data_IF_288362850950
#
_entry.id   IF_288362850950
#
_cell.length_a   1.000
_cell.length_b   1.000
_cell.length_c   1.000
_cell.angle_alpha   90.00
_cell.angle_beta   90.00
_cell.angle_gamma   90.00
#
_symmetry.space_group_name_H-M   'P 1'
#
loop_
_entity.id
_entity.type
_entity.pdbx_description
1 polymer ?
#
# COMPACT_ATOMS: atom_id res chain seq x y z
N UNK A 1 -24.98 -2.99 -35.45
CA UNK A 1 -24.08 -4.61 -35.49
C UNK A 1 -22.95 -4.86 -35.77
N UNK A 2 -22.56 -4.22 -34.59
CA UNK A 2 -20.55 -4.43 -34.38
C UNK A 2 -20.34 -4.02 -33.27
N UNK A 3 -21.00 -5.27 -32.32
CA UNK A 3 -20.43 -5.73 -30.77
C UNK A 3 -20.65 -6.81 -30.19
N UNK A 4 -19.60 -7.92 -30.76
CA UNK A 4 -19.85 -9.18 -30.27
C UNK A 4 -18.02 -9.57 -31.11
N UNK A 5 -17.16 -9.43 -31.57
CA UNK A 5 -16.22 -9.94 -31.60
C UNK A 5 -14.91 -9.88 -30.68
N UNK A 6 -14.70 -9.17 -29.41
CA UNK A 6 -13.84 -9.40 -28.13
C UNK A 6 -14.16 -9.56 -27.11
N UNK A 7 -14.62 -10.52 -26.60
CA UNK A 7 -15.00 -11.02 -25.47
C UNK A 7 -14.64 -12.33 -25.10
N UNK A 8 -13.26 -12.70 -25.63
CA UNK A 8 -12.64 -13.52 -25.24
C UNK A 8 -11.74 -12.54 -23.86
N UNK A 9 -13.28 -12.83 -22.81
CA UNK A 9 -13.22 -11.93 -21.77
C UNK A 9 -11.24 -11.73 -20.84
N UNK A 10 -11.53 -10.34 -20.03
CA UNK A 10 -10.33 -10.18 -19.86
C UNK A 10 -10.19 -11.29 -18.40
N UNK A 11 -11.07 -11.85 -18.31
CA UNK A 11 -11.43 -12.90 -17.01
C UNK A 11 -10.56 -14.03 -17.49
N UNK A 12 -11.19 -14.31 -18.12
CA UNK A 12 -10.31 -15.79 -19.16
C UNK A 12 -9.21 -15.35 -19.57
N UNK A 13 -8.52 -14.31 -20.24
CA UNK A 13 -7.16 -13.85 -20.58
C UNK A 13 -5.77 -13.84 -18.73
N UNK A 14 -6.64 -13.51 -18.06
CA UNK A 14 -6.03 -13.23 -16.45
C UNK A 14 -5.94 -14.31 -15.78
N UNK A 15 -6.67 -15.29 -16.04
CA UNK A 15 -7.34 -16.69 -15.18
C UNK A 15 -5.71 -17.47 -16.75
N UNK A 16 -5.60 -17.45 -17.71
CA UNK A 16 -4.57 -17.97 -18.40
C UNK A 16 -3.42 -17.87 -18.32
N UNK A 17 -3.25 -16.18 -18.08
CA UNK A 17 -1.93 -16.05 -17.31
C UNK A 17 -1.63 -16.17 -15.90
N UNK A 18 -2.75 -16.42 -15.33
CA UNK A 18 -2.19 -16.60 -13.92
C UNK A 18 -1.85 -18.17 -13.65
N UNK A 19 -2.54 -18.61 -14.50
CA UNK A 19 -2.03 -20.35 -14.57
C UNK A 19 -0.98 -20.65 -14.97
N UNK A 20 -0.27 -19.66 -16.58
CA UNK A 20 0.80 -19.83 -16.75
C UNK A 20 1.88 -19.17 -16.16
N UNK A 21 1.62 -18.11 -15.09
CA UNK A 21 2.86 -17.37 -14.43
C UNK A 21 2.97 -18.72 -13.37
N UNK A 22 2.26 -19.39 -12.79
CA UNK A 22 2.12 -20.45 -11.90
C UNK A 22 3.71 -21.04 -11.63
N UNK A 23 3.69 -21.62 -13.06
CA UNK A 23 4.65 -22.01 -12.85
C UNK A 23 6.13 -21.62 -12.91
N UNK A 24 6.44 -20.56 -12.55
CA UNK A 24 7.43 -19.77 -12.82
C UNK A 24 7.92 -19.24 -11.66
N UNK A 25 6.84 -18.39 -10.62
CA UNK A 25 7.45 -17.60 -9.75
C UNK A 25 7.87 -18.19 -8.16
N UNK A 26 9.45 -17.72 -7.91
CA UNK A 26 10.04 -18.44 -7.30
C UNK A 26 10.58 -17.29 -6.33
N UNK A 27 10.45 -17.38 -5.03
CA UNK A 27 11.26 -16.38 -4.08
C UNK A 27 12.17 -16.62 -3.84
N UNK A 28 13.19 -16.13 -4.28
CA UNK A 28 14.84 -15.61 -4.07
C UNK A 28 15.38 -15.60 -2.95
N UNK A 29 16.35 -16.28 -2.20
CA UNK A 29 17.05 -15.41 -1.40
C UNK A 29 18.55 -15.36 -1.97
N UNK A 30 19.23 -14.07 -1.24
CA UNK A 30 20.13 -13.45 -1.49
C UNK A 30 21.53 -14.98 -1.13
N UNK A 31 22.42 -14.81 -2.82
CA UNK A 31 23.39 -15.92 -2.83
C UNK A 31 24.01 -15.99 -1.52
N UNK A 32 24.53 -14.86 -1.02
CA UNK A 32 25.77 -14.55 0.38
C UNK A 32 24.89 -14.10 1.44
N UNK A 33 24.38 -14.80 2.29
CA UNK A 33 23.90 -14.97 3.67
C UNK A 33 25.11 -14.16 4.70
N UNK A 34 25.31 -13.34 4.85
CA UNK A 34 26.50 -12.61 5.84
C UNK A 34 26.45 -13.07 7.04
N UNK A 35 27.30 -13.79 7.68
CA UNK A 35 27.33 -14.67 9.14
C UNK A 35 28.26 -13.89 9.44
N UNK A 36 28.76 -13.88 10.93
CA UNK A 36 29.57 -13.88 11.96
C UNK A 36 29.56 -12.58 12.05
N UNK A 37 29.60 -12.26 14.36
CA UNK A 37 30.31 -12.07 14.91
C UNK A 37 29.24 -11.66 16.19
N UNK A 38 30.36 -12.04 17.49
CA UNK A 38 29.74 -12.40 18.92
C UNK A 38 28.34 -11.42 19.46
N UNK A 39 27.41 -12.12 20.39
CA UNK A 39 26.32 -11.52 21.00
C UNK A 39 26.51 -10.12 21.87
N UNK A 40 26.45 -9.11 21.48
CA UNK A 40 25.71 -8.31 22.44
C UNK A 40 23.97 -8.23 21.97
N UNK A 41 23.22 -9.01 22.82
CA UNK A 41 22.16 -9.39 22.50
C UNK A 41 21.20 -8.06 22.73
N UNK A 42 20.61 -7.16 21.94
CA UNK A 42 19.88 -6.02 21.71
C UNK A 42 18.45 -6.61 22.01
N UNK A 43 17.90 -6.75 22.84
CA UNK A 43 16.36 -7.48 23.00
C UNK A 43 15.32 -6.26 21.77
N UNK A 44 15.08 -6.45 20.77
CA UNK A 44 14.40 -5.25 20.03
C UNK A 44 13.13 -5.69 20.40
N UNK A 45 12.26 -4.87 20.87
CA UNK A 45 10.61 -4.78 21.16
C UNK A 45 10.23 -4.43 19.49
N UNK A 46 8.72 -4.73 19.57
CA UNK A 46 7.85 -5.25 18.65
C UNK A 46 6.85 -4.27 19.00
N UNK A 47 5.66 -3.24 18.30
CA UNK A 47 4.80 -2.75 18.70
C UNK A 47 3.90 -2.30 17.76
N UNK A 48 2.80 -3.01 17.46
CA UNK A 48 1.38 -2.39 16.57
C UNK A 48 0.43 -1.49 16.88
N UNK A 49 0.64 -1.19 18.17
CA UNK A 49 -0.48 -0.22 18.89
C UNK A 49 0.68 1.03 19.40
N UNK A 50 0.36 2.47 19.22
CA UNK A 50 0.78 3.31 20.31
C UNK A 50 0.67 2.62 22.12
N UNK A 51 1.19 3.35 22.91
CA UNK A 51 0.97 3.08 24.22
C UNK A 51 -0.05 4.05 24.45
N UNK A 52 -0.95 3.26 25.24
CA UNK A 52 -2.22 4.05 25.75
C UNK A 52 -2.10 5.14 25.55
N UNK A 53 -3.30 5.99 24.92
CA UNK A 53 -2.96 7.68 24.24
C UNK A 53 -3.18 8.35 25.57
N UNK A 54 -2.69 9.29 25.50
CA UNK A 54 -3.18 10.43 26.02
C UNK A 54 -4.98 10.42 26.48
N UNK A 55 -5.64 10.55 26.64
CA UNK A 55 -7.46 10.98 26.55
C UNK A 55 -7.82 11.36 25.24
N UNK A 56 -7.90 10.48 24.20
CA UNK A 56 -8.25 11.58 22.99
C UNK A 56 -9.56 11.05 23.22
N UNK A 57 -10.67 12.51 22.54
CA UNK A 57 -11.77 12.22 22.58
C UNK A 57 -12.41 10.94 21.80
N UNK A 58 -13.10 10.67 21.63
CA UNK A 58 -13.90 9.54 20.62
C UNK A 58 -14.66 10.58 19.52
N UNK A 59 -14.64 9.96 18.63
CA UNK A 59 -15.35 10.95 17.34
C UNK A 59 -16.68 10.95 17.58
N UNK A 60 -17.26 12.06 17.77
CA UNK A 60 -18.59 12.45 17.99
C UNK A 60 -19.55 12.52 17.01
N UNK A 61 -21.06 12.16 17.42
CA UNK A 61 -22.04 12.24 16.33
C UNK A 61 -22.40 13.40 16.25
N UNK A 62 -22.66 14.17 15.20
CA UNK A 62 -23.11 15.51 15.02
C UNK A 62 -24.60 15.49 15.15
N UNK A 63 -25.24 16.30 15.63
CA UNK A 63 -27.02 16.24 15.37
C UNK A 63 -27.42 16.28 14.11
N UNK A 64 -28.45 15.28 13.91
CA UNK A 64 -28.89 14.94 12.53
C UNK A 64 -29.70 16.28 11.96
N UNK A 65 -29.96 18.06 12.75
CA UNK A 65 -30.65 19.05 12.38
C UNK A 65 -29.30 19.88 11.40
N UNK A 66 -28.20 19.59 12.72
CA UNK A 66 -26.91 20.55 12.05
C UNK A 66 -26.73 19.90 10.73
N UNK A 67 -26.55 18.67 10.36
CA UNK A 67 -26.23 17.61 9.41
C UNK A 67 -27.13 18.13 8.42
N UNK A 68 -28.31 17.93 8.53
CA UNK A 68 -29.14 18.07 7.32
C UNK A 68 -29.58 19.86 6.68
N UNK A 69 -28.79 20.45 7.97
CA UNK A 69 -28.68 22.06 7.57
C UNK A 69 -27.50 22.31 6.57
N UNK A 70 -26.29 21.54 6.94
CA UNK A 70 -25.09 21.78 6.28
C UNK A 70 -25.41 21.09 5.00
N UNK A 71 -25.89 19.62 4.20
CA UNK A 71 -26.15 19.08 3.59
C UNK A 71 -26.73 19.93 2.22
N UNK A 72 -27.91 20.41 2.61
CA UNK A 72 -29.01 21.29 1.90
C UNK A 72 -28.16 22.73 1.47
N UNK A 73 -27.10 23.80 2.53
CA UNK A 73 -26.42 24.15 2.11
C UNK A 73 -24.97 23.95 1.22
N UNK A 74 -24.65 22.49 1.40
CA UNK A 74 -23.84 22.35 0.34
C UNK A 74 -24.06 21.93 -1.08
N UNK A 75 -25.12 21.47 -1.04
CA UNK A 75 -25.71 21.03 -2.79
C UNK A 75 -26.07 22.07 -3.38
N UNK A 76 -26.70 22.96 -2.79
CA UNK A 76 -27.05 24.30 -3.28
C UNK A 76 -26.67 24.85 -4.75
N UNK A 77 -25.09 24.56 -4.75
CA UNK A 77 -24.99 25.45 -5.81
C UNK A 77 -24.58 24.18 -7.17
N UNK A 78 -24.88 23.17 -6.67
CA UNK A 78 -24.76 21.94 -7.58
C UNK A 78 -26.04 21.64 -8.15
N UNK A 79 -27.20 21.86 -7.94
CA UNK A 79 -28.66 21.35 -8.25
C UNK A 79 -29.73 22.81 -8.72
N UNK A 80 -30.62 22.21 -9.64
CA UNK A 80 -31.59 23.42 -10.20
C UNK A 80 -32.64 23.75 -9.07
N UNK A 81 -33.39 24.65 -9.08
CA UNK A 81 -34.23 25.01 -8.11
C UNK A 81 -35.50 24.17 -8.20
N UNK A 82 -35.64 23.53 -8.85
CA UNK A 82 -37.13 21.91 -8.78
C UNK A 82 -36.63 21.18 -8.14
N UNK A 83 -34.77 20.09 -8.05
CA UNK A 83 -33.90 19.34 -7.07
C UNK A 83 -34.29 20.01 -5.78
N UNK A 84 -33.15 21.09 -5.67
CA UNK A 84 -33.10 21.63 -4.13
C UNK A 84 -34.60 21.59 -3.89
N UNK A 85 -35.69 21.86 -4.04
CA UNK A 85 -37.07 22.09 -3.37
C UNK A 85 -37.58 20.62 -3.34
N UNK A 86 -37.27 19.77 -4.29
CA UNK A 86 -37.43 18.19 -4.08
C UNK A 86 -36.70 17.50 -2.86
N UNK A 87 -35.46 18.02 -2.87
CA UNK A 87 -34.60 17.58 -1.90
C UNK A 87 -34.55 17.94 -0.42
N UNK A 88 -35.15 19.44 -0.17
CA UNK A 88 -35.76 20.21 1.20
C UNK A 88 -36.78 19.15 1.91
N UNK A 89 -38.13 18.97 0.89
CA UNK A 89 -39.17 18.23 1.38
C UNK A 89 -38.53 16.93 2.04
N UNK A 90 -37.57 16.30 1.08
CA UNK A 90 -37.37 14.69 1.55
C UNK A 90 -36.31 15.17 3.03
N UNK A 91 -35.63 15.91 3.18
CA UNK A 91 -34.67 16.44 4.21
C UNK A 91 -35.29 16.48 5.61
N UNK A 92 -36.75 17.62 4.82
CA UNK A 92 -37.60 17.92 6.03
C UNK A 92 -38.14 16.60 6.75
N UNK A 93 -38.76 15.89 5.82
CA UNK A 93 -39.56 14.56 5.87
C UNK A 93 -38.46 13.33 6.65
N UNK A 94 -37.64 13.51 6.39
CA UNK A 94 -36.45 12.68 7.06
C UNK A 94 -35.73 12.86 8.45
N UNK A 95 -35.98 14.39 8.93
CA UNK A 95 -35.51 15.26 10.07
C UNK A 95 -36.97 15.00 11.22
N UNK A 96 -38.46 14.95 10.81
CA UNK A 96 -39.62 15.04 11.29
C UNK A 96 -39.18 14.19 12.76
N UNK A 97 -39.76 14.72 13.72
CA UNK A 97 -40.79 13.93 14.89
C UNK A 97 -40.85 12.74 14.59
N UNK A 98 -40.42 11.92 14.95
CA UNK A 98 -40.55 9.81 14.79
C UNK A 98 -40.09 9.60 13.14
N UNK A 99 -39.73 10.37 12.84
CA UNK A 99 -39.63 9.88 11.07
C UNK A 99 -38.06 9.04 11.52
N UNK A 100 -37.62 8.83 10.26
CA UNK A 100 -36.60 7.85 9.80
C UNK A 100 -35.24 7.96 10.30
N UNK A 101 -34.66 9.31 9.95
CA UNK A 101 -33.56 9.92 10.64
C UNK A 101 -33.48 9.83 12.08
N UNK A 102 -34.92 10.02 13.10
CA UNK A 102 -34.36 10.15 14.31
C UNK A 102 -34.20 8.56 14.80
N UNK A 103 -34.78 7.73 14.33
CA UNK A 103 -34.35 6.50 14.40
C UNK A 103 -32.77 6.21 14.41
N UNK A 104 -32.25 6.31 13.05
CA UNK A 104 -30.96 6.10 12.68
C UNK A 104 -29.85 6.77 13.59
N UNK A 105 -30.42 8.40 14.26
CA UNK A 105 -29.81 8.83 14.65
C UNK A 105 -29.06 8.06 15.87
N UNK A 106 -30.48 7.77 16.37
CA UNK A 106 -30.97 6.75 17.93
C UNK A 106 -29.30 5.74 18.22
N UNK A 107 -29.53 4.96 16.97
CA UNK A 107 -29.08 4.01 16.69
C UNK A 107 -27.27 4.18 16.57
N UNK A 108 -26.66 5.42 15.87
CA UNK A 108 -26.02 5.96 15.74
C UNK A 108 -25.24 5.93 16.93
N UNK A 109 -26.02 6.89 17.69
CA UNK A 109 -25.72 7.43 19.34
C UNK A 109 -25.60 6.26 19.79
N UNK A 110 -26.35 5.05 19.93
CA UNK A 110 -25.67 3.69 20.72
C UNK A 110 -24.87 3.15 20.12
N UNK A 111 -24.25 3.21 18.84
CA UNK A 111 -23.36 2.57 18.27
C UNK A 111 -21.84 3.68 19.25
N UNK A 112 -21.86 4.38 19.01
CA UNK A 112 -20.80 5.41 19.48
C UNK A 112 -20.76 5.67 20.79
N UNK A 113 -21.85 4.93 21.87
CA UNK A 113 -21.43 4.75 23.27
C UNK A 113 -20.54 3.02 23.27
N UNK A 114 -20.97 2.18 21.96
CA UNK A 114 -20.69 1.01 22.48
C UNK A 114 -19.01 0.52 21.42
N UNK A 115 -19.08 1.69 20.94
CA UNK A 115 -17.01 1.40 20.16
C UNK A 115 -16.24 2.35 20.40
N UNK A 116 -15.47 2.23 20.27
CA UNK A 116 -13.96 3.23 19.93
C UNK A 116 -14.20 4.31 19.35
N UNK A 117 -14.62 4.17 17.79
CA UNK A 117 -15.27 4.99 16.66
C UNK A 117 -16.01 4.24 16.00
N UNK A 118 -17.44 4.99 16.18
CA UNK A 118 -18.58 4.52 15.69
C UNK A 118 -18.09 4.17 13.95
N UNK A 119 -17.31 4.75 12.96
CA UNK A 119 -17.60 4.83 11.97
C UNK A 119 -15.91 4.46 11.05
N UNK A 120 -15.27 3.65 11.82
CA UNK A 120 -13.84 3.63 11.35
C UNK A 120 -13.87 2.16 10.58
N UNK A 121 -14.65 1.10 11.29
CA UNK A 121 -14.71 0.23 10.18
C UNK A 121 -15.91 0.26 8.93
N UNK A 122 -16.83 0.88 9.30
CA UNK A 122 -17.80 1.42 8.40
C UNK A 122 -16.85 2.38 7.08
N UNK A 123 -16.09 2.84 7.70
CA UNK A 123 -15.13 3.57 6.58
C UNK A 123 -14.52 3.30 5.71
N UNK A 124 -13.62 2.27 6.52
CA UNK A 124 -12.61 1.11 6.14
C UNK A 124 -13.11 -0.12 5.11
N UNK A 125 -14.37 -0.30 5.31
CA UNK A 125 -14.90 -1.52 4.42
C UNK A 125 -15.22 -0.25 3.31
N UNK A 126 -16.29 0.49 3.54
CA UNK A 126 -16.72 0.74 2.20
C UNK A 126 -16.52 1.89 1.50
N UNK A 127 -15.47 2.19 1.94
CA UNK A 127 -14.70 3.51 1.42
C UNK A 127 -13.22 2.74 0.51
N UNK A 128 -12.81 1.67 1.28
CA UNK A 128 -11.68 0.79 0.80
C UNK A 128 -11.82 -0.65 0.60
N UNK A 129 -12.05 -1.46 0.92
CA UNK A 129 -11.98 -2.73 1.05
C UNK A 129 -13.19 -3.52 -0.16
N UNK A 130 -14.56 -2.66 -0.04
CA UNK A 130 -15.30 -2.75 -1.10
C UNK A 130 -15.13 -2.14 -1.86
N UNK A 131 -14.31 -1.24 -2.60
CA UNK A 131 -14.25 -0.82 -3.67
C UNK A 131 -13.59 -1.61 -4.59
N UNK A 132 -14.06 -1.70 -5.57
CA UNK A 132 -13.80 -3.46 -6.49
C UNK A 132 -12.78 -2.73 -7.67
N UNK A 133 -12.58 -1.50 -8.17
CA UNK A 133 -11.90 -1.01 -9.05
C UNK A 133 -10.50 -0.90 -8.75
N UNK A 134 -9.42 -1.24 -9.57
CA UNK A 134 -8.13 -1.47 -9.17
C UNK A 134 -7.77 -0.73 -8.78
N UNK A 135 -6.76 -0.74 -7.56
CA UNK A 135 -5.73 -0.18 -6.66
C UNK A 135 -5.20 0.99 -7.31
N UNK A 136 -4.32 0.60 -8.13
CA UNK A 136 -3.48 1.40 -9.33
C UNK A 136 -4.70 2.78 -9.64
N UNK A 137 -4.29 3.61 -9.73
CA UNK A 137 -4.40 5.40 -10.19
C UNK A 137 -6.00 5.66 -9.51
N UNK A 138 -6.94 4.31 -9.01
CA UNK A 138 -8.31 5.28 -8.26
C UNK A 138 -8.21 5.13 -6.91
N UNK A 139 -6.97 4.40 -6.41
CA UNK A 139 -7.06 4.44 -4.72
C UNK A 139 -5.78 4.96 -4.08
N UNK A 140 -4.46 4.05 -4.60
CA UNK A 140 -3.05 4.55 -4.41
C UNK A 140 -2.75 5.48 -4.69
N UNK A 141 -2.17 6.10 -3.38
CA UNK A 141 -1.35 7.04 -3.81
C UNK A 141 0.00 7.43 -4.69
N UNK A 142 0.27 8.07 -5.32
CA UNK A 142 1.93 7.89 -5.70
C UNK A 142 2.37 9.41 -5.12
N UNK A 143 3.84 9.46 -4.33
CA UNK A 143 4.33 10.05 -4.00
C UNK A 143 5.97 10.33 -5.12
N UNK A 144 6.22 11.78 -5.23
CA UNK A 144 7.50 12.04 -6.01
C UNK A 144 8.02 12.81 -4.95
N UNK A 145 9.15 12.64 -5.03
CA UNK A 145 10.17 13.05 -4.10
C UNK A 145 11.31 13.80 -4.80
N UNK A 146 12.06 14.44 -4.11
CA UNK A 146 12.91 15.74 -4.28
C UNK A 146 13.75 14.68 -5.80
N UNK A 147 14.10 15.14 -6.91
CA UNK A 147 14.98 13.99 -7.73
C UNK A 147 16.34 14.23 -7.17
N UNK A 148 17.24 13.02 -7.57
CA UNK A 148 18.47 13.04 -6.88
C UNK A 148 18.86 12.40 -8.27
N UNK A 149 20.24 13.09 -8.30
CA UNK A 149 20.60 12.50 -10.06
C UNK A 149 21.29 11.69 -9.45
N UNK A 150 21.33 10.55 -10.44
CA UNK A 150 21.90 8.83 -10.17
C UNK A 150 22.12 8.62 -11.62
N UNK A 151 23.55 8.55 -11.48
CA UNK A 151 24.49 8.17 -13.07
C UNK A 151 24.86 6.33 -12.59
N UNK A 152 24.58 6.13 -11.94
CA UNK A 152 25.12 4.93 -11.60
C UNK A 152 24.34 3.85 -10.81
N UNK A 153 24.32 2.35 -11.36
CA UNK A 153 23.56 0.83 -10.25
C UNK A 153 23.66 0.98 -9.01
N UNK A 154 25.34 1.68 -8.74
CA UNK A 154 26.29 1.91 -7.76
C UNK A 154 25.48 2.94 -6.91
N UNK A 155 25.23 4.04 -7.24
CA UNK A 155 24.57 5.06 -6.48
C UNK A 155 23.05 4.79 -6.48
N UNK A 156 22.29 3.88 -7.17
CA UNK A 156 21.17 3.73 -7.16
C UNK A 156 20.84 3.20 -5.92
N UNK A 157 21.71 1.62 -5.65
CA UNK A 157 21.76 0.82 -4.75
C UNK A 157 21.72 1.50 -3.24
N UNK A 158 23.29 2.36 -3.68
CA UNK A 158 23.65 3.24 -2.11
C UNK A 158 22.41 3.82 -1.64
N UNK A 159 21.70 4.29 -2.60
CA UNK A 159 20.77 5.53 -2.24
C UNK A 159 19.32 4.65 -1.41
N UNK A 160 19.15 3.29 -2.49
CA UNK A 160 18.60 2.87 -1.84
C UNK A 160 18.64 2.23 -0.16
N UNK A 161 19.60 1.75 0.20
CA UNK A 161 20.29 1.22 1.11
C UNK A 161 20.16 2.23 2.02
N UNK A 162 20.32 3.70 2.15
CA UNK A 162 20.17 4.78 3.01
C UNK A 162 18.64 4.95 3.43
N UNK A 163 17.76 4.71 2.51
CA UNK A 163 16.42 4.78 2.54
C UNK A 163 15.96 3.62 3.33
N UNK A 164 16.24 2.19 2.98
CA UNK A 164 16.08 1.36 4.17
C UNK A 164 16.89 1.42 5.28
N UNK A 165 17.81 1.96 5.72
CA UNK A 165 18.24 1.78 6.93
C UNK A 165 17.44 2.94 7.70
N UNK A 166 17.43 3.79 6.93
CA UNK A 166 16.34 4.96 7.70
C UNK A 166 15.07 4.41 8.07
N UNK A 167 14.51 3.83 7.13
CA UNK A 167 12.94 3.38 7.25
C UNK A 167 12.84 2.63 8.69
N UNK A 168 14.13 1.40 8.83
CA UNK A 168 14.42 0.41 9.73
C UNK A 168 14.85 1.61 11.68
N UNK A 169 15.18 2.30 11.65
CA UNK A 169 15.77 3.55 12.16
C UNK A 169 14.00 3.93 13.29
N UNK A 170 13.41 4.22 11.72
CA UNK A 170 12.19 4.87 11.82
C UNK A 170 11.00 3.95 12.50
N UNK A 171 11.43 2.38 12.16
CA UNK A 171 10.41 1.46 12.76
C UNK A 171 11.12 1.03 14.32
N UNK A 172 11.90 0.89 14.55
CA UNK A 172 13.17 1.03 15.91
C UNK A 172 12.02 2.00 16.69
N UNK A 173 12.30 3.27 16.49
CA UNK A 173 11.17 4.18 17.34
C UNK A 173 10.03 4.09 17.30
N UNK A 174 9.25 3.78 16.37
CA UNK A 174 8.09 3.41 16.30
C UNK A 174 7.91 1.96 18.01
N UNK A 175 8.57 1.31 17.29
CA UNK A 175 8.20 -0.31 18.55
C UNK A 175 9.10 0.43 19.77
N UNK A 176 10.37 1.05 20.19
CA UNK A 176 10.52 1.61 21.36
C UNK A 176 9.60 2.69 21.70
N UNK A 177 8.30 3.16 20.93
CA UNK A 177 7.51 4.08 21.73
C UNK A 177 8.25 5.66 21.76
N UNK A 178 9.36 5.73 20.90
CA UNK A 178 9.68 6.99 21.15
C UNK A 178 9.98 7.73 20.08
N UNK A 179 8.38 7.68 19.39
CA UNK A 179 7.79 9.01 18.43
C UNK A 179 7.27 9.79 19.27
N UNK A 180 7.10 10.98 18.74
CA UNK A 180 6.90 12.11 19.53
C UNK A 180 5.07 12.19 19.37
N UNK A 181 4.82 12.51 20.16
CA UNK A 181 2.89 12.79 20.01
C UNK A 181 2.54 14.28 18.89
N UNK A 182 1.96 13.41 17.72
CA UNK A 182 1.90 14.56 17.18
C UNK A 182 0.44 15.70 17.82
N UNK A 183 0.56 16.83 17.31
CA UNK A 183 -0.75 17.66 17.75
C UNK A 183 -1.20 18.52 16.79
N UNK A 184 -2.48 18.94 16.92
CA UNK A 184 -3.13 19.78 15.67
C UNK A 184 -3.36 21.37 17.24
N UNK A 185 -2.20 22.15 16.98
CA UNK A 185 -2.38 23.47 17.63
C UNK A 185 -2.18 22.58 18.71
N UNK A 186 -3.26 22.43 20.55
CA UNK A 186 -2.95 22.14 21.48
C UNK A 186 -3.42 20.44 21.14
N UNK A 187 -3.78 20.61 20.50
CA UNK A 187 -4.71 19.05 20.90
C UNK A 187 -4.07 18.07 20.35
N UNK A 188 -3.70 16.43 21.18
CA UNK A 188 -2.99 15.57 20.76
C UNK A 188 -3.94 14.93 19.39
N UNK A 189 -2.96 14.00 18.16
CA UNK A 189 -3.56 13.17 17.62
C UNK A 189 -3.46 11.86 17.72
N UNK A 190 -4.18 10.89 17.22
CA UNK A 190 -4.32 9.39 17.06
C UNK A 190 -2.76 9.11 16.29
N UNK A 191 -2.31 8.28 16.87
CA UNK A 191 -0.82 7.95 16.72
C UNK A 191 -0.90 6.71 15.86
N UNK A 192 -2.13 6.01 15.82
CA UNK A 192 -2.60 4.22 15.75
C UNK A 192 -1.58 4.14 14.44
N UNK A 193 -1.91 4.96 13.06
CA UNK A 193 -1.98 4.70 12.03
C UNK A 193 -0.27 4.34 11.86
N UNK A 194 0.47 4.96 12.33
CA UNK A 194 2.08 4.83 12.21
C UNK A 194 2.32 3.22 12.50
N UNK A 195 1.71 2.62 13.55
CA UNK A 195 2.03 1.50 14.10
C UNK A 195 1.47 0.70 12.74
N UNK A 196 0.42 0.61 11.80
CA UNK A 196 -0.07 -0.07 10.60
C UNK A 196 0.30 0.33 9.65
N UNK A 197 1.32 1.19 9.00
CA UNK A 197 1.92 1.08 8.10
C UNK A 197 2.99 0.05 7.43
N UNK A 198 4.16 -0.07 8.53
CA UNK A 198 4.67 -1.20 7.74
C UNK A 198 4.50 -2.85 8.51
N UNK A 199 4.42 -3.45 7.42
CA UNK A 199 4.55 -4.80 7.79
C UNK A 199 2.63 -5.05 7.26
N UNK A 200 1.91 -4.03 7.02
CA UNK A 200 0.61 -4.55 6.49
C UNK A 200 0.75 -4.76 4.75
N UNK A 201 -0.44 -5.57 4.51
CA UNK A 201 -0.60 -5.71 3.14
C UNK A 201 -2.10 -5.77 3.08
N UNK A 202 -2.56 -5.30 1.95
CA UNK A 202 -4.24 -5.47 1.65
C UNK A 202 -4.28 -7.06 0.59
N UNK A 203 -5.08 -7.74 1.06
CA UNK A 203 -5.19 -9.16 0.82
C UNK A 203 -6.61 -8.97 -0.20
N UNK A 204 -6.84 -9.91 -1.16
CA UNK A 204 -7.42 -9.69 -2.34
C UNK A 204 -8.69 -10.78 -1.98
N UNK A 205 -9.94 -10.40 -2.22
CA UNK A 205 -10.89 -11.50 -1.79
C UNK A 205 -11.79 -10.83 -2.62
N UNK A 206 -13.02 -12.24 -2.67
CA UNK A 206 -14.57 -11.99 -3.47
C UNK A 206 -15.04 -10.98 -2.58
N UNK A 207 -15.68 -10.39 -3.51
CA UNK A 207 -16.71 -9.48 -2.78
C UNK A 207 -15.86 -8.01 -1.70
N UNK A 208 -15.42 -8.41 -0.74
CA UNK A 208 -14.68 -7.56 -0.01
C UNK A 208 -12.89 -7.60 0.31
N UNK A 209 -12.44 -7.21 0.25
CA UNK A 209 -10.70 -7.26 0.46
C UNK A 209 -10.84 -7.76 1.52
N UNK A 210 -9.48 -7.79 1.91
CA UNK A 210 -8.83 -7.63 3.67
C UNK A 210 -7.38 -7.07 4.04
N UNK A 211 -7.58 -6.90 4.83
CA UNK A 211 -5.92 -6.55 5.86
C UNK A 211 -5.30 -7.22 6.37
N UNK A 212 -4.12 -7.41 6.13
CA UNK A 212 -2.79 -8.67 6.72
C UNK A 212 -2.35 -7.45 8.02
N UNK A 213 -2.75 -7.16 8.89
CA UNK A 213 -2.07 -6.01 9.83
C UNK A 213 -0.19 -6.94 10.43
N UNK A 214 0.20 -6.29 10.63
CA UNK A 214 1.64 -6.56 11.56
C UNK A 214 1.08 -7.21 12.99
N UNK A 215 1.99 -7.94 13.34
CA UNK A 215 1.81 -8.83 14.49
C UNK A 215 3.31 -8.57 15.36
N UNK A 216 2.76 -8.75 16.98
CA UNK A 216 3.31 -8.62 17.96
C UNK A 216 4.32 -9.79 18.11
N UNK A 217 3.82 -11.07 17.99
CA UNK A 217 3.77 -12.29 18.35
C UNK A 217 4.51 -12.88 17.27
N UNK A 218 4.42 -12.18 16.00
CA UNK A 218 5.55 -12.88 14.93
C UNK A 218 5.96 -11.84 13.84
N UNK A 219 6.96 -10.94 14.27
CA UNK A 219 7.15 -9.23 13.90
C UNK A 219 7.93 -10.12 12.32
N UNK A 220 7.58 -9.08 11.89
CA UNK A 220 8.22 -9.04 10.21
C UNK A 220 9.55 -8.73 10.59
N UNK A 221 10.68 -8.91 9.64
CA UNK A 221 12.49 -8.71 10.20
C UNK A 221 12.50 -9.24 8.82
N UNK A 222 12.63 -8.72 7.45
CA UNK A 222 12.19 -8.63 6.15
C UNK A 222 11.53 -7.25 5.32
N UNK A 223 12.31 -7.29 4.28
CA UNK A 223 11.88 -6.55 3.29
C UNK A 223 11.72 -7.63 1.95
N UNK A 224 10.92 -7.20 1.07
CA UNK A 224 10.97 -7.56 -0.01
C UNK A 224 11.81 -6.87 -1.18
N UNK A 225 12.70 -7.03 -1.60
CA UNK A 225 13.24 -6.37 -3.02
C UNK A 225 12.34 -7.24 -4.12
N UNK A 226 12.72 -6.37 -5.12
CA UNK A 226 12.24 -6.41 -6.56
C UNK A 226 12.43 -6.06 -7.68
N UNK A 227 13.41 -6.53 -8.07
CA UNK A 227 14.15 -6.00 -9.49
C UNK A 227 14.41 -7.34 -10.97
N UNK A 228 13.53 -6.63 -11.98
CA UNK A 228 13.35 -7.30 -12.74
C UNK A 228 12.10 -8.31 -12.78
N UNK A 229 11.24 -7.95 -12.32
CA UNK A 229 10.09 -8.59 -11.99
C UNK A 229 10.27 -9.92 -10.63
N UNK A 230 11.62 -10.00 -10.75
CA UNK A 230 12.22 -10.98 -9.20
C UNK A 230 11.98 -10.60 -7.95
N UNK A 231 11.46 -11.08 -7.08
CA UNK A 231 10.80 -11.13 -5.82
C UNK A 231 12.05 -11.79 -5.07
N UNK A 232 13.02 -11.19 -3.85
CA UNK A 232 13.63 -11.24 -2.72
C UNK A 232 13.73 -11.18 -1.70
N UNK A 233 13.30 -12.44 -1.03
CA UNK A 233 13.30 -12.04 0.72
C UNK A 233 14.68 -11.85 1.13
N UNK A 234 14.67 -10.41 1.90
CA UNK A 234 15.94 -9.75 2.45
C UNK A 234 15.67 -9.85 3.86
N UNK A 235 16.44 -10.21 4.65
CA UNK A 235 16.16 -10.39 6.41
C UNK A 235 17.02 -9.40 6.74
N UNK A 236 16.31 -7.87 7.13
CA UNK A 236 16.71 -6.90 7.75
C UNK A 236 16.94 -6.59 9.13
N UNK A 237 17.15 -8.30 9.72
CA UNK A 237 17.66 -7.86 11.35
C UNK A 237 18.25 -8.98 11.25
N UNK A 238 19.21 -8.66 12.20
CA UNK A 238 20.50 -9.55 12.53
C UNK A 238 20.36 -10.61 13.57
N UNK A 239 21.54 -11.51 13.96
CA UNK A 239 21.35 -12.50 15.13
C UNK A 239 20.90 -11.84 16.55
N UNK A 240 21.57 -10.62 16.35
CA UNK A 240 21.64 -9.72 17.64
C UNK A 240 20.40 -9.22 17.86
N UNK A 241 19.41 -9.45 17.19
CA UNK A 241 17.99 -8.59 17.29
C UNK A 241 17.32 -7.78 17.16
N UNK A 242 18.69 -6.81 17.00
CA UNK A 242 18.67 -5.51 15.94
C UNK A 242 18.94 -5.49 14.16
N UNK A 243 18.07 -4.17 13.78
CA UNK A 243 18.34 -4.27 12.45
C UNK A 243 20.22 -4.05 11.70
N UNK A 244 20.69 -4.87 10.82
CA UNK A 244 21.60 -5.07 10.08
C UNK A 244 21.88 -3.55 9.62
N UNK A 245 23.60 -3.02 9.61
CA UNK A 245 23.82 -1.73 8.95
C UNK A 245 23.26 -1.65 7.61
N UNK A 246 23.66 -0.40 7.26
CA UNK A 246 23.36 0.26 5.60
C UNK A 246 24.13 -0.54 4.87
N UNK A 247 26.34 -0.71 5.35
CA UNK A 247 26.48 -1.58 4.58
C UNK A 247 26.53 -3.20 4.09
N UNK A 248 25.47 -3.73 4.86
CA UNK A 248 25.03 -5.16 4.87
C UNK A 248 23.84 -5.16 4.03
N UNK A 249 23.20 -3.76 4.26
CA UNK A 249 21.75 -4.01 3.19
C UNK A 249 22.57 -3.77 1.94
N UNK A 250 23.43 -2.65 1.48
CA UNK A 250 23.96 -2.75 0.41
C UNK A 250 24.15 -3.71 0.01
N UNK A 251 25.16 -4.56 0.46
CA UNK A 251 25.74 -5.85 0.25
C UNK A 251 24.30 -7.13 -0.70
N UNK A 252 23.21 -7.14 0.51
CA UNK A 252 22.49 -7.84 -0.09
C UNK A 252 21.94 -7.20 -1.14
N UNK A 253 21.60 -6.31 -1.05
CA UNK A 253 20.82 -5.76 -2.37
C UNK A 253 22.10 -5.37 -3.85
N UNK A 254 23.09 -5.61 -3.78
CA UNK A 254 23.83 -5.84 -4.80
C UNK A 254 23.86 -7.49 -5.42
N UNK A 255 23.47 -8.10 -4.24
CA UNK A 255 23.42 -9.53 -4.97
C UNK A 255 21.81 -10.00 -5.98
N UNK A 256 20.94 -9.14 -4.87
CA UNK A 256 19.67 -9.30 -5.55
C UNK A 256 19.69 -8.74 -7.19
N UNK A 257 20.43 -8.01 -7.36
CA UNK A 257 20.65 -7.20 -8.82
C UNK A 257 21.58 -8.47 -9.12
N UNK A 258 22.43 -8.82 -8.98
CA UNK A 258 23.75 -9.59 -9.22
C UNK A 258 22.53 -11.19 -10.08
N UNK A 259 21.93 -11.34 -9.00
CA UNK A 259 21.08 -12.70 -9.31
C UNK A 259 19.98 -12.22 -10.15
N UNK A 260 19.24 -11.31 -10.89
CA UNK A 260 18.17 -10.89 -11.19
C UNK A 260 18.32 -9.60 -12.89
N UNK A 261 19.63 -10.69 -13.17
CA UNK A 261 20.11 -9.83 -14.99
C UNK A 261 18.61 -9.99 -15.81
N UNK A 262 17.89 -11.24 -15.98
CA UNK A 262 16.82 -11.30 -16.40
C UNK A 262 15.71 -10.97 -15.97
N UNK A 263 15.07 -10.79 -17.03
CA UNK A 263 13.39 -10.45 -16.73
C UNK A 263 12.54 -11.60 -16.22
N UNK A 264 11.87 -11.68 -14.98
CA UNK A 264 11.12 -13.01 -14.67
C UNK A 264 9.49 -12.63 -15.03
N UNK A 265 8.97 -13.78 -15.07
CA UNK A 265 7.33 -12.91 -15.37
C UNK A 265 7.10 -12.50 -15.04
N UNK A 266 5.72 -11.38 -15.23
CA UNK A 266 5.50 -10.40 -14.38
C UNK A 266 4.12 -10.09 -13.49
N UNK A 267 4.33 -11.17 -12.64
CA UNK A 267 3.28 -12.00 -11.95
C UNK A 267 2.86 -10.29 -10.97
N UNK A 268 4.08 -9.39 -10.64
CA UNK A 268 3.54 -8.26 -9.80
C UNK A 268 2.34 -7.49 -10.50
N UNK A 269 2.46 -8.02 -11.89
CA UNK A 269 0.91 -7.05 -12.40
C UNK A 269 -0.22 -7.13 -12.17
N UNK A 270 -0.47 -8.33 -12.05
CA UNK A 270 -1.60 -8.80 -11.51
C UNK A 270 -2.39 -7.88 -10.64
N UNK A 271 -1.69 -7.41 -9.68
CA UNK A 271 -2.08 -6.83 -8.64
C UNK A 271 -2.39 -5.38 -9.05
N UNK A 272 -2.64 -4.69 -10.18
CA UNK A 272 -3.25 -3.50 -11.32
C UNK A 272 -4.22 -3.76 -11.51
N UNK A 273 -4.88 -5.51 -11.49
CA UNK A 273 -6.29 -5.61 -12.03
C UNK A 273 -7.77 -4.76 -11.34
N UNK A 274 -8.84 -5.20 -11.59
CA UNK A 274 -10.17 -5.19 -11.22
C UNK A 274 -9.68 -6.09 -9.88
N UNK A 275 -10.55 -5.57 -8.92
CA UNK A 275 -10.19 -6.66 -7.80
C UNK A 275 -11.34 -8.03 -7.50
N UNK A 276 -12.04 -8.11 -8.28
CA UNK A 276 -12.12 -9.49 -8.25
C UNK A 276 -11.84 -10.16 -8.96
N UNK A 277 -11.04 -10.04 -10.47
CA UNK A 277 -10.07 -10.32 -11.25
C UNK A 277 -9.03 -11.01 -10.19
N UNK A 278 -8.28 -10.31 -9.79
CA UNK A 278 -7.26 -10.37 -8.47
C UNK A 278 -7.83 -11.05 -7.97
N UNK A 279 -8.58 -11.43 -7.17
CA UNK A 279 -9.00 -12.17 -6.02
C UNK A 279 -9.15 -13.81 -6.63
N UNK A 280 -9.54 -13.73 -8.01
CA UNK A 280 -9.50 -15.00 -8.37
C UNK A 280 -8.11 -15.49 -9.18
N UNK A 281 -7.34 -14.40 -9.38
CA UNK A 281 -6.18 -14.61 -9.95
C UNK A 281 -4.86 -15.05 -8.86
N UNK A 282 -5.20 -14.32 -7.69
CA UNK A 282 -4.71 -14.37 -6.35
C UNK A 282 -4.63 -16.00 -5.69
N UNK A 283 -6.38 -16.68 -5.58
CA UNK A 283 -6.57 -18.13 -5.08
C UNK A 283 -6.06 -18.93 -6.16
N UNK A 284 -5.52 -18.83 -7.69
CA UNK A 284 -4.90 -18.99 -8.15
C UNK A 284 -3.43 -20.04 -7.67
N UNK A 285 -2.66 -18.60 -7.89
CA UNK A 285 -1.76 -18.42 -7.31
C UNK A 285 -1.22 -19.57 -6.15
N UNK A 286 -2.39 -19.50 -5.26
CA UNK A 286 -1.67 -19.44 -3.73
C UNK A 286 -1.80 -21.15 -3.77
N UNK A 287 -2.56 -21.82 -5.10
CA UNK A 287 -2.92 -23.46 -5.13
C UNK A 287 -1.02 -24.04 -5.11
N UNK A 288 -0.41 -23.53 -5.25
CA UNK A 288 1.13 -23.92 -5.34
C UNK A 288 2.12 -23.54 -3.70
N UNK A 289 2.14 -24.45 -3.10
CA UNK A 289 2.72 -24.33 -1.87
C UNK A 289 4.18 -23.40 -2.21
N UNK A 290 4.31 -23.44 -3.13
CA UNK A 290 5.66 -22.54 -3.55
C UNK A 290 5.45 -21.10 -3.86
N UNK A 291 4.36 -20.99 -4.64
CA UNK A 291 4.17 -19.43 -4.72
C UNK A 291 3.04 -19.02 -3.15
N UNK A 292 2.54 -19.50 -2.36
CA UNK A 292 2.02 -19.31 -1.27
C UNK A 292 3.30 -19.04 -0.57
N UNK A 293 4.22 -19.47 -0.43
CA UNK A 293 5.34 -18.88 0.30
C UNK A 293 6.07 -17.82 0.03
N UNK A 294 6.33 -17.44 -1.22
CA UNK A 294 6.09 -16.17 -2.14
C UNK A 294 4.96 -15.28 -1.69
N UNK A 295 4.11 -15.32 -1.50
CA UNK A 295 2.95 -14.73 -1.55
C UNK A 295 3.16 -13.95 0.16
N UNK A 296 2.82 -15.35 1.12
CA UNK A 296 3.16 -14.59 2.58
C UNK A 296 4.53 -14.08 2.72
N UNK A 297 5.67 -14.06 2.18
CA UNK A 297 6.39 -13.39 2.42
C UNK A 297 6.63 -11.65 1.94
N UNK A 298 6.05 -11.58 0.67
CA UNK A 298 5.59 -10.48 -0.06
C UNK A 298 4.73 -9.77 1.53
N UNK A 299 2.96 -10.26 2.26
CA UNK A 299 2.30 -10.32 2.61
C UNK A 299 2.88 -9.39 4.27
N UNK A 300 3.74 -10.44 4.65
CA UNK A 300 4.25 -10.03 5.65
C UNK A 300 5.18 -9.19 5.89
N UNK A 301 6.30 -8.48 4.81
CA UNK A 301 7.25 -7.88 4.46
C UNK A 301 7.16 -6.21 5.34
N UNK A 302 8.13 -5.54 5.86
CA UNK A 302 8.12 -4.61 6.42
C UNK A 302 7.69 -3.33 5.31
N UNK A 303 8.35 -3.66 4.20
CA UNK A 303 8.13 -2.77 2.76
C UNK A 303 8.26 -3.34 1.99
N UNK A 304 7.97 -2.88 0.66
CA UNK A 304 8.64 -3.28 -0.64
C UNK A 304 9.56 -2.35 -1.28
N UNK A 305 10.78 -3.19 -1.91
CA UNK A 305 11.85 -1.94 -2.36
C UNK A 305 11.61 -2.48 -3.84
N UNK A 306 11.70 -1.54 -4.77
CA UNK A 306 11.29 -1.51 -6.39
C UNK A 306 12.65 -0.91 -6.71
N UNK A 307 13.78 -1.50 -7.49
CA UNK A 307 14.92 -1.45 -7.94
C UNK A 307 14.61 -0.99 -9.36
N UNK A 308 13.82 -0.24 -10.22
CA UNK A 308 13.57 -0.19 -11.13
C UNK A 308 14.77 0.21 -12.05
N UNK A 309 14.17 -0.22 -13.35
CA UNK A 309 15.20 0.08 -14.87
C UNK A 309 14.78 1.41 -15.12
N UNK A 310 15.56 1.56 -16.62
CA UNK A 310 15.21 2.53 -16.90
C UNK A 310 14.07 3.14 -17.50
N UNK A 311 13.33 4.44 -17.52
CA UNK A 311 11.85 4.48 -18.32
C UNK A 311 11.46 3.70 -19.15
N UNK A 312 10.45 3.46 -19.14
CA UNK A 312 9.37 3.19 -20.56
C UNK A 312 9.39 4.50 -21.65
N UNK A 313 9.05 3.83 -22.83
CA UNK A 313 8.62 4.86 -24.22
C UNK A 313 7.54 5.78 -23.62
N UNK A 314 6.67 4.96 -22.70
CA UNK A 314 5.16 5.88 -22.55
C UNK A 314 5.88 7.25 -21.65
N UNK A 315 6.81 6.46 -20.53
CA UNK A 315 7.32 7.36 -19.20
C UNK A 315 8.44 8.77 -20.32
N UNK A 316 9.11 8.27 -21.49
CA UNK A 316 10.03 9.22 -22.18
C UNK A 316 9.05 10.47 -22.96
N UNK A 317 7.96 10.12 -23.51
CA UNK A 317 7.10 10.76 -24.30
C UNK A 317 6.10 12.06 -23.42
N UNK A 318 6.66 11.28 -21.91
CA UNK A 318 5.74 12.69 -20.83
C UNK A 318 6.13 13.74 -21.46
N UNK A 319 5.26 14.58 -21.00
CA UNK A 319 5.74 16.24 -21.78
C UNK A 319 6.64 16.72 -21.24
N UNK A 320 7.22 16.89 -19.51
CA UNK A 320 8.15 16.86 -18.79
C UNK A 320 8.19 16.18 -17.37
N UNK A 321 9.39 16.07 -16.81
CA UNK A 321 10.01 14.94 -16.08
C UNK A 321 9.04 14.98 -14.80
N UNK A 322 8.35 16.03 -14.58
CA UNK A 322 7.46 15.83 -13.33
C UNK A 322 6.30 14.73 -13.97
N UNK A 323 6.11 15.07 -14.54
CA UNK A 323 4.80 14.18 -15.83
C UNK A 323 5.40 12.63 -15.68
N UNK A 324 6.60 12.45 -16.44
CA UNK A 324 7.26 11.29 -16.22
C UNK A 324 7.48 10.49 -14.96
N UNK A 325 8.04 11.61 -14.08
CA UNK A 325 8.43 10.87 -12.75
C UNK A 325 6.07 10.67 -11.81
N UNK A 326 5.31 11.19 -12.11
CA UNK A 326 3.94 11.14 -11.89
C UNK A 326 3.87 9.66 -12.19
N UNK A 327 3.64 9.23 -13.48
CA UNK A 327 3.72 8.23 -14.48
C UNK A 327 4.22 7.11 -13.57
N UNK A 328 5.10 7.25 -13.23
CA UNK A 328 5.90 5.99 -12.51
C UNK A 328 5.98 6.04 -11.47
N UNK A 329 5.15 6.78 -10.49
CA UNK A 329 4.67 7.65 -9.40
C UNK A 329 3.62 6.71 -9.32
N UNK A 330 3.15 6.63 -9.81
CA UNK A 330 1.35 6.30 -9.69
C UNK A 330 0.85 4.70 -10.65
N UNK A 331 1.55 4.02 -11.75
CA UNK A 331 1.56 2.66 -11.96
C UNK A 331 3.18 2.16 -12.69
N UNK A 332 3.96 2.96 -12.86
CA UNK A 332 4.98 2.28 -13.26
C UNK A 332 5.71 2.46 -14.84
N UNK A 333 4.46 3.61 -15.14
CA UNK A 333 5.08 3.34 -16.77
C UNK A 333 4.31 2.48 -17.62
N UNK A 334 4.06 1.24 -17.45
CA UNK A 334 2.80 0.50 -18.29
C UNK A 334 3.34 -0.84 -17.96
N UNK A 335 2.58 -2.16 -18.90
CA UNK A 335 3.61 -3.39 -18.79
C UNK A 335 5.34 -3.37 -19.68
N UNK A 336 5.13 -2.67 -20.34
CA UNK A 336 7.09 -2.38 -21.09
C UNK A 336 7.68 -1.78 -20.56
N UNK A 337 7.19 -0.90 -18.98
CA UNK A 337 7.79 -0.28 -17.80
C UNK A 337 7.94 -1.29 -16.86
N UNK A 338 7.88 -0.36 -15.93
CA UNK A 338 7.95 -1.05 -14.15
C UNK A 338 6.49 -1.26 -13.63
N UNK A 339 5.89 -1.19 -14.56
CA UNK A 339 4.29 -1.50 -13.43
C UNK A 339 4.09 -2.78 -13.24
N UNK A 340 5.13 -4.23 -13.62
CA UNK A 340 5.58 -5.36 -12.87
C UNK A 340 6.30 -5.82 -12.32
N UNK A 341 7.07 -4.80 -11.69
CA UNK A 341 8.40 -4.58 -10.82
C UNK A 341 7.46 -4.32 -9.48
N UNK A 342 7.04 -4.46 -8.94
CA UNK A 342 5.62 -3.89 -7.77
C UNK A 342 4.77 -5.02 -7.52
N UNK A 343 4.40 -4.51 -6.38
CA UNK A 343 3.39 -5.79 -5.84
C UNK A 343 2.18 -4.14 -4.88
N UNK A 344 1.25 -3.87 -5.50
CA UNK A 344 0.47 -2.61 -5.84
C UNK A 344 -0.52 -2.79 -4.58
N UNK A 345 -0.90 -4.16 -3.79
CA UNK A 345 -0.90 -4.25 -2.53
C UNK A 345 -0.36 -4.44 -1.29
N UNK A 346 1.25 -4.10 -1.40
CA UNK A 346 1.39 -3.80 -0.15
C UNK A 346 1.38 -2.07 0.08
N UNK A 347 0.99 -1.74 1.43
CA UNK A 347 0.94 -0.72 1.88
C UNK A 347 2.25 0.40 1.87
N UNK A 348 3.70 -0.21 1.65
CA UNK A 348 4.39 1.00 1.49
C UNK A 348 5.42 0.25 0.78
N UNK A 349 5.15 0.44 -0.77
CA UNK A 349 6.49 0.40 -2.02
C UNK A 349 7.18 1.70 -1.77
N UNK A 350 8.97 1.67 -1.68
CA UNK A 350 10.01 2.54 -2.21
C UNK A 350 10.19 2.11 -3.39
N UNK A 351 10.08 2.75 -4.00
CA UNK A 351 11.19 2.96 -5.78
C UNK A 351 12.56 3.66 -5.78
N UNK A 352 13.10 3.01 -6.60
CA UNK A 352 14.08 3.45 -6.72
C UNK A 352 14.72 3.59 -8.21
N UNK A 353 14.98 4.96 -8.70
CA UNK A 353 14.60 5.05 -10.17
C UNK A 353 16.33 4.89 -10.65
N UNK A 354 16.40 4.69 -12.01
CA UNK A 354 17.40 4.39 -12.38
C UNK A 354 17.48 6.16 -13.61
N UNK A 355 17.65 7.04 -13.38
CA UNK A 355 18.25 8.51 -14.32
C UNK A 355 18.83 8.52 -14.86
N UNK A 356 18.93 7.91 -16.28
CA UNK A 356 20.00 8.26 -16.67
C UNK A 356 20.05 9.49 -17.46
N UNK A 357 21.20 10.29 -17.14
CA UNK A 357 21.20 11.77 -17.77
C UNK A 357 21.18 11.52 -19.24
N UNK A 358 20.39 12.22 -20.04
CA UNK A 358 20.54 12.67 -21.29
C UNK A 358 22.09 13.09 -21.79
N UNK A 359 22.72 12.75 -22.26
CA UNK A 359 24.01 12.94 -22.96
C UNK A 359 23.57 14.06 -23.55
N UNK A 360 24.17 15.01 -23.20
CA UNK A 360 23.89 16.52 -23.75
C UNK A 360 24.79 15.74 -24.62
N UNK A 361 24.67 15.80 -26.25
CA UNK A 361 24.90 15.85 -27.97
C UNK A 361 25.14 17.32 -27.79
#
# INVERSE_FOLDING_TARGET
>A
MFAKIFEVSAATASKVMAAHMSRNFLLKLPSKVCSTMAPNIINARFSTSPPKASALPRLPVPPLKITLDRYLRSIKPFVNAEELKVTENLAAKFGSAGGVGEKLQKLLDERAKNTENWLADWWLNTAYLEFRAPVVVFSNPGLVFPRKEISSVKEQLSNASQVIAAALDFKVKLDSNEIAQEKMGPHPLDMSQYFKVLGTCRIPAEKRDKLRLPNDKDPAKHIVVVHNNQFFKVNVYGNHGGPISQGQILGQLKDCIHDSQEVAPPVGILTSEHRDNWAKAHKILSQSPQNKAVLDAIETCLFLVCIDGPPSPDERAAPNQFTSAALKMTHGGGSRGNSANRWFDKTIQVRKNQNLKKLQG
#
